data_IF_353096702535
#
_entry.id   IF_353096702535
#
_cell.length_a   1.000
_cell.length_b   1.000
_cell.length_c   1.000
_cell.angle_alpha   90.00
_cell.angle_beta   90.00
_cell.angle_gamma   90.00
#
_symmetry.space_group_name_H-M   'P 1'
#
loop_
_entity.id
_entity.type
_entity.pdbx_description
1 polymer ?
#
# COMPACT_ATOMS: atom_id res chain seq x y z
N UNK A 1 15.07 -13.68 9.61
CA UNK A 1 14.74 -13.64 7.64
C UNK A 1 13.38 -13.76 7.25
N UNK A 2 11.82 -14.28 8.13
CA UNK A 2 10.84 -14.35 7.87
C UNK A 2 10.07 -13.23 8.73
N UNK A 3 10.43 -12.86 9.97
CA UNK A 3 10.02 -11.88 10.49
C UNK A 3 9.86 -10.39 10.00
N UNK A 4 10.99 -9.98 9.17
CA UNK A 4 10.82 -8.66 8.48
C UNK A 4 9.54 -8.74 7.40
N UNK A 5 9.15 -9.87 6.63
CA UNK A 5 8.16 -10.12 5.95
C UNK A 5 7.44 -9.92 6.47
N UNK A 6 7.29 -10.74 7.38
CA UNK A 6 5.46 -10.47 8.38
C UNK A 6 5.17 -9.39 8.87
N UNK A 7 6.37 -8.53 9.24
CA UNK A 7 6.06 -7.41 9.80
C UNK A 7 5.48 -6.07 8.93
N UNK A 8 6.36 -6.86 7.73
CA UNK A 8 6.17 -5.55 6.18
C UNK A 8 4.74 -5.87 5.46
N UNK A 9 4.42 -7.15 5.55
CA UNK A 9 3.13 -7.48 5.23
C UNK A 9 2.11 -7.01 6.18
N UNK A 10 2.20 -7.25 7.59
CA UNK A 10 1.47 -7.20 8.31
C UNK A 10 1.18 -5.38 8.39
N UNK A 11 2.38 -4.60 8.08
CA UNK A 11 2.21 -2.80 8.28
C UNK A 11 1.43 -2.52 6.80
N UNK A 12 1.29 -3.04 5.80
CA UNK A 12 1.04 -2.60 4.13
C UNK A 12 -0.29 -3.34 4.58
N UNK A 13 -0.68 -4.16 5.30
CA UNK A 13 -2.26 -4.93 5.08
C UNK A 13 -3.31 -3.79 6.28
N UNK A 14 -2.58 -3.52 7.33
CA UNK A 14 -3.23 -2.57 8.62
C UNK A 14 -3.28 -1.44 8.59
N UNK A 15 -2.07 -0.49 7.70
CA UNK A 15 -2.02 0.68 7.32
C UNK A 15 -3.14 0.70 6.27
N UNK A 16 -3.21 0.14 5.16
CA UNK A 16 -4.03 -0.04 3.77
C UNK A 16 -5.36 0.25 4.05
N UNK A 17 -5.40 -1.09 4.84
CA UNK A 17 -7.04 -1.52 5.31
C UNK A 17 -7.61 -0.20 5.80
N UNK A 18 -6.56 0.45 6.72
CA UNK A 18 -6.78 1.82 8.21
C UNK A 18 -7.56 2.82 6.92
N UNK A 19 -6.31 3.07 6.22
CA UNK A 19 -7.23 4.08 5.42
C UNK A 19 -7.89 3.85 4.45
N UNK A 20 -7.89 2.83 3.60
CA UNK A 20 -8.84 2.54 2.94
C UNK A 20 -10.22 2.79 3.59
N UNK A 21 -10.54 2.06 4.53
CA UNK A 21 -11.74 2.29 5.60
C UNK A 21 -11.59 4.02 5.93
N UNK A 22 -11.06 5.00 6.57
CA UNK A 22 -11.00 5.86 6.97
C UNK A 22 -11.37 6.47 5.52
N UNK A 23 -10.51 6.94 4.38
CA UNK A 23 -10.99 7.97 2.74
C UNK A 23 -12.46 6.71 2.24
N UNK A 24 -12.48 5.65 2.40
CA UNK A 24 -13.75 5.04 2.18
C UNK A 24 -14.89 5.58 2.87
N UNK A 25 -15.27 5.80 3.88
CA UNK A 25 -15.98 6.47 4.79
C UNK A 25 -16.12 7.99 4.83
N UNK A 26 -15.15 9.01 4.02
CA UNK A 26 -15.50 10.10 3.81
C UNK A 26 -16.11 10.10 2.34
N UNK A 27 -15.39 9.30 1.63
CA UNK A 27 -16.27 9.57 0.29
C UNK A 27 -17.84 8.77 -0.01
N UNK A 28 -17.69 8.07 1.10
CA UNK A 28 -19.48 7.35 1.19
C UNK A 28 -20.44 8.15 1.55
N UNK A 29 -19.84 8.99 3.00
CA UNK A 29 -20.55 10.07 3.79
C UNK A 29 -20.41 11.87 3.18
N UNK A 30 -19.61 11.63 1.92
CA UNK A 30 -19.78 12.94 1.52
C UNK A 30 -19.76 13.25 -0.34
N UNK A 31 -20.49 11.92 -0.78
CA UNK A 31 -20.48 11.86 -2.10
C UNK A 31 -21.31 12.45 -2.93
N UNK A 32 -22.81 13.17 -1.95
CA UNK A 32 -22.87 14.55 -2.99
C UNK A 32 -22.33 15.80 -2.43
N UNK A 33 -21.65 15.75 -1.83
CA UNK A 33 -20.67 17.14 -1.60
C UNK A 33 -19.95 17.44 -2.63
N UNK A 34 -19.02 16.02 -3.21
CA UNK A 34 -18.06 16.24 -3.94
C UNK A 34 -18.10 17.20 -5.33
N UNK A 35 -17.22 18.13 -5.57
CA UNK A 35 -17.66 18.40 -6.65
C UNK A 35 -16.45 17.07 -7.64
N UNK A 36 -16.37 17.29 -9.16
CA UNK A 36 -16.08 16.32 -9.77
C UNK A 36 -14.52 15.92 -9.71
N UNK A 37 -13.77 16.88 -9.65
CA UNK A 37 -12.41 17.06 -9.67
C UNK A 37 -11.83 16.60 -8.26
N UNK A 38 -13.01 16.53 -7.13
CA UNK A 38 -12.17 16.04 -5.42
C UNK A 38 -13.25 14.68 -5.94
N UNK A 39 -14.75 14.38 -6.08
CA UNK A 39 -14.74 13.45 -6.70
C UNK A 39 -13.61 12.08 -6.94
N UNK A 40 -12.85 12.36 -7.83
CA UNK A 40 -12.12 11.26 -8.57
C UNK A 40 -10.90 11.65 -8.15
N UNK A 41 -10.05 12.20 -7.38
CA UNK A 41 -9.15 12.49 -6.73
C UNK A 41 -9.53 11.49 -5.25
N UNK A 42 -10.55 11.70 -4.83
CA UNK A 42 -10.60 10.82 -3.43
C UNK A 42 -11.03 9.02 -3.84
N UNK A 43 -11.61 9.18 -5.10
CA UNK A 43 -11.52 7.59 -5.34
C UNK A 43 -9.86 6.91 -6.03
N UNK A 44 -9.06 7.91 -6.63
CA UNK A 44 -7.56 7.37 -6.77
C UNK A 44 -7.16 7.05 -5.37
N UNK A 45 -7.40 7.75 -4.36
CA UNK A 45 -6.56 7.70 -2.64
C UNK A 45 -8.29 6.29 -2.63
N UNK A 46 -8.53 5.97 -2.29
CA UNK A 46 -9.37 5.01 -2.18
C UNK A 46 -9.02 3.85 -2.96
N UNK A 47 -8.66 3.65 -4.26
CA UNK A 47 -8.32 2.72 -4.95
C UNK A 47 -6.35 2.23 -4.81
N UNK A 48 -5.89 3.06 -4.15
CA UNK A 48 -4.43 3.26 -4.39
C UNK A 48 -3.88 2.06 -2.23
N UNK A 49 -5.32 2.74 -1.61
CA UNK A 49 -4.96 2.00 -0.08
C UNK A 49 -5.72 0.81 -0.25
N UNK A 50 -6.63 0.55 -1.04
CA UNK A 50 -7.64 -1.07 -1.52
C UNK A 50 -5.87 -1.55 -2.36
N UNK A 51 -4.99 -1.08 -3.10
CA UNK A 51 -4.00 -2.14 -3.10
C UNK A 51 -3.03 -2.14 -2.64
N UNK A 52 -2.99 -0.87 -1.53
CA UNK A 52 -1.58 -1.61 -0.53
C UNK A 52 -1.97 -2.63 0.48
N UNK A 53 -3.64 -2.35 0.55
CA UNK A 53 -4.14 -3.85 1.08
C UNK A 53 -3.97 -5.26 1.28
N UNK A 54 -4.17 -5.18 -0.19
CA UNK A 54 -3.99 -6.78 -0.85
C UNK A 54 -2.69 -6.57 -1.45
N UNK A 55 -1.63 -5.72 -1.71
CA UNK A 55 -0.71 -6.18 -1.40
C UNK A 55 -0.03 -6.83 -0.65
N UNK A 56 0.09 -6.50 1.01
CA UNK A 56 -0.08 -6.21 2.09
C UNK A 56 -0.68 -8.25 2.31
N UNK A 57 -1.79 -8.37 2.61
CA UNK A 57 -2.25 -9.48 2.03
C UNK A 57 -1.51 -10.70 1.21
N UNK A 58 -1.19 -10.36 0.33
CA UNK A 58 -0.19 -11.34 -0.92
C UNK A 58 0.68 -11.46 0.18
N UNK A 59 1.62 -10.09 0.43
CA UNK A 59 3.00 -10.66 0.90
C UNK A 59 2.74 -11.55 2.37
N UNK A 60 1.67 -11.50 3.28
CA UNK A 60 1.36 -12.16 4.59
C UNK A 60 1.36 -14.05 3.95
N UNK A 61 0.49 -13.95 2.84
CA UNK A 61 0.75 -15.32 2.30
C UNK A 61 1.92 -15.74 1.56
N UNK A 62 2.84 -15.22 1.79
CA UNK A 62 4.44 -15.79 0.89
C UNK A 62 4.22 -15.63 -0.78
N UNK A 63 3.19 -14.89 -1.27
CA UNK A 63 3.09 -14.72 -2.76
C UNK A 63 3.88 -13.74 -3.66
N UNK A 64 4.78 -14.50 -4.60
CA UNK A 64 5.11 -13.84 -5.61
C UNK A 64 4.69 -12.51 -6.39
N UNK A 65 3.25 -13.00 -6.79
CA UNK A 65 2.15 -11.77 -7.38
C UNK A 65 2.17 -10.58 -6.61
N UNK A 66 2.04 -10.72 -5.50
CA UNK A 66 1.69 -9.40 -4.23
C UNK A 66 3.32 -8.57 -4.04
N UNK A 67 4.15 -8.84 -5.13
CA UNK A 67 5.91 -8.26 -4.83
C UNK A 67 5.55 -6.66 -5.53
N UNK A 68 4.68 -7.20 -7.01
CA UNK A 68 4.21 -6.24 -7.73
C UNK A 68 3.69 -4.94 -7.55
N UNK A 69 2.00 -5.39 -6.75
CA UNK A 69 1.34 -4.61 -6.64
C UNK A 69 1.90 -3.79 -5.01
N UNK A 70 2.74 -4.04 -4.45
CA UNK A 70 3.21 -3.69 -2.56
C UNK A 70 3.95 -2.62 -3.96
N UNK A 71 4.78 -2.64 -5.24
CA UNK A 71 5.92 -1.41 -5.63
C UNK A 71 4.85 -0.40 -5.98
N UNK A 72 3.69 -0.85 -6.74
CA UNK A 72 3.04 0.21 -7.05
C UNK A 72 2.07 0.75 -6.31
N UNK A 73 2.36 0.22 -5.65
CA UNK A 73 1.15 1.02 -4.05
C UNK A 73 1.93 1.75 -3.39
N UNK A 74 3.50 1.64 -3.27
CA UNK A 74 4.25 2.35 -2.42
C UNK A 74 5.10 3.34 -3.14
N UNK A 75 4.99 3.34 -4.44
CA UNK A 75 5.64 4.31 -5.29
C UNK A 75 4.30 5.66 -5.41
N UNK A 76 2.51 5.31 -5.50
CA UNK A 76 1.72 5.81 -5.80
C UNK A 76 1.90 6.89 -4.37
N UNK A 77 2.16 6.24 -2.72
CA UNK A 77 1.71 6.82 -1.70
C UNK A 77 2.99 6.95 -1.26
N UNK A 78 4.06 7.40 -2.45
CA UNK A 78 5.12 8.29 -1.94
C UNK A 78 4.77 9.61 -1.79
N UNK A 79 3.91 9.92 -2.73
CA UNK A 79 3.19 11.16 -2.87
C UNK A 79 1.67 11.69 -1.99
N UNK A 80 1.95 10.48 -1.08
CA UNK A 80 0.91 11.17 -0.45
C UNK A 80 0.80 11.23 1.46
N UNK A 81 1.93 10.10 1.31
CA UNK A 81 2.53 10.29 3.22
C UNK A 81 3.89 9.94 3.30
N UNK A 82 4.76 10.24 4.12
CA UNK A 82 6.20 10.19 4.76
C UNK A 82 6.43 8.39 5.10
N UNK A 83 5.33 8.25 5.04
CA UNK A 83 5.28 6.24 6.18
C UNK A 83 5.02 5.66 4.70
N UNK A 84 4.62 5.72 3.52
CA UNK A 84 4.52 5.35 2.14
C UNK A 84 6.17 5.46 1.66
N UNK A 85 6.60 6.03 2.11
CA UNK A 85 8.29 6.68 1.20
C UNK A 85 9.34 5.68 2.41
N UNK A 86 9.12 5.82 3.77
CA UNK A 86 9.46 4.80 4.60
C UNK A 86 9.49 3.14 3.87
N UNK A 87 8.13 2.80 3.73
CA UNK A 87 7.89 1.58 3.47
C UNK A 87 8.62 1.36 2.18
N UNK A 88 8.06 2.25 1.24
CA UNK A 88 9.02 2.04 -0.35
C UNK A 88 10.26 1.74 0.18
N UNK A 89 10.69 2.53 0.73
CA UNK A 89 12.62 2.59 0.88
C UNK A 89 13.03 1.10 1.14
N UNK A 90 12.37 0.96 2.58
CA UNK A 90 12.36 -0.28 3.45
C UNK A 90 12.34 -1.71 2.16
N UNK A 91 11.09 -1.39 1.15
CA UNK A 91 10.55 -3.02 0.35
C UNK A 91 11.89 -2.88 -0.70
N UNK A 92 12.57 -1.76 -0.71
CA UNK A 92 13.68 -1.63 -1.74
C UNK A 92 15.39 -2.12 -1.29
N UNK A 93 15.00 -2.00 -0.42
CA UNK A 93 16.24 -2.17 0.56
C UNK A 93 16.72 -3.58 0.81
N UNK A 94 15.01 -4.20 1.43
CA UNK A 94 14.81 -5.57 1.33
C UNK A 94 15.06 -6.67 0.34
N UNK A 95 14.70 -5.50 -1.12
CA UNK A 95 14.31 -6.74 -2.42
C UNK A 95 15.91 -6.84 -2.71
N UNK A 96 16.79 -6.01 -2.68
CA UNK A 96 17.68 -5.70 -3.27
C UNK A 96 18.73 -6.72 -2.08
N UNK A 97 18.88 -7.08 -0.85
CA UNK A 97 19.15 -8.32 -0.09
C UNK A 97 18.95 -9.52 -0.67
N UNK A 98 17.64 -10.03 -1.24
CA UNK A 98 17.49 -11.13 -1.84
C UNK A 98 18.18 -11.15 -2.97
N UNK A 99 17.72 -10.54 -4.36
CA UNK A 99 18.52 -10.42 -5.02
C UNK A 99 20.12 -11.32 -5.19
N UNK A 100 20.95 -10.76 -3.98
CA UNK A 100 22.42 -10.66 -4.04
C UNK A 100 22.32 -12.18 -3.31
N UNK A 101 21.65 -12.87 -2.45
CA UNK A 101 22.07 -13.98 -2.31
C UNK A 101 21.64 -14.99 -3.33
N UNK A 102 21.26 -14.79 -4.58
CA UNK A 102 21.17 -16.46 -5.76
C UNK A 102 21.72 -15.46 -6.54
N UNK A 103 22.82 -14.95 -6.39
CA UNK A 103 24.23 -14.88 -7.47
C UNK A 103 25.31 -15.19 -6.75
#
# INVERSE_FOLDING_TARGET
MNTHRIILGALFFVIGALFFIIVGMTFVNNAASFGIIQGVITLVFVASFFLMSFAGFGLLRNKVWAYFPAQIAAYINILNIPIGTAMAIYYIWFHRSFIKERT
#
